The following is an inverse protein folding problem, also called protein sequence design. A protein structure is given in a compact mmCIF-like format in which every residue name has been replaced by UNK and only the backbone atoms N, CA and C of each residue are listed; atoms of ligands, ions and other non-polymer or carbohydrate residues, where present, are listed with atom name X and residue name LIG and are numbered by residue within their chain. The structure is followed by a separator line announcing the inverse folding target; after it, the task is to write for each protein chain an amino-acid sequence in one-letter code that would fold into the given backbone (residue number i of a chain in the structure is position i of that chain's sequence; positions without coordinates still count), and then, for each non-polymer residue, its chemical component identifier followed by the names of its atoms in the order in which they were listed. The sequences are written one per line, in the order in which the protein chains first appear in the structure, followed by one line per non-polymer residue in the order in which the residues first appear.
data_IF_302677890634
#
_entry.id   IF_302677890634
#
_cell.length_a   1.000
_cell.length_b   1.000
_cell.length_c   1.000
_cell.angle_alpha   90.00
_cell.angle_beta   90.00
_cell.angle_gamma   90.00
#
_symmetry.space_group_name_H-M   'P 1'
#
loop_
_entity.id
_entity.type
_entity.pdbx_description
1 polymer ?
#
# COMPACT_ATOMS: atom_id res chain seq x y z
N UNK A 1 5.59 23.48 -1.81
CA UNK A 1 5.19 22.85 -2.84
C UNK A 1 4.92 24.46 -3.42
N UNK A 2 5.73 24.52 -4.89
CA UNK A 2 6.09 25.49 -6.19
C UNK A 2 4.82 25.83 -7.25
N UNK A 3 4.11 24.18 -7.04
CA UNK A 3 2.64 24.05 -8.20
C UNK A 3 1.74 23.47 -7.68
N UNK A 4 0.73 23.30 -7.73
CA UNK A 4 -0.72 22.82 -7.73
C UNK A 4 -1.13 21.78 -8.56
N UNK A 5 -0.90 21.28 -8.27
CA UNK A 5 -1.53 19.60 -9.80
C UNK A 5 -3.48 19.78 -9.32
N UNK A 6 -3.99 20.44 -10.44
CA UNK A 6 -5.59 19.97 -10.40
C UNK A 6 -5.93 18.79 -11.55
N UNK A 7 -6.66 17.84 -11.20
CA UNK A 7 -7.44 16.35 -12.19
C UNK A 7 -7.96 17.21 -12.44
N UNK A 8 -8.99 16.44 -13.77
CA UNK A 8 -9.58 16.80 -14.72
C UNK A 8 -11.57 17.33 -14.50
N UNK A 9 -11.60 16.44 -13.25
CA UNK A 9 -12.46 16.85 -12.06
C UNK A 9 -12.46 18.21 -11.31
N UNK A 10 -11.55 19.15 -11.98
CA UNK A 10 -11.08 20.50 -11.15
C UNK A 10 -10.09 20.37 -9.48
N UNK A 11 -10.65 18.72 -8.92
CA UNK A 11 -9.46 19.11 -7.66
C UNK A 11 -8.42 18.91 -7.46
N UNK A 12 -8.03 19.30 -6.53
CA UNK A 12 -6.27 18.98 -5.88
C UNK A 12 -5.92 17.92 -5.73
N UNK A 13 -4.80 17.34 -5.40
CA UNK A 13 -4.37 16.60 -5.00
C UNK A 13 -3.72 16.48 -3.31
N UNK A 14 -3.89 18.02 -2.93
CA UNK A 14 -3.81 18.04 -1.57
C UNK A 14 -4.36 17.56 -0.66
N UNK A 15 -3.38 17.03 0.28
CA UNK A 15 -3.67 16.36 1.70
C UNK A 15 -4.59 15.22 1.50
N UNK A 16 -4.88 14.66 0.48
CA UNK A 16 -5.71 13.39 0.15
C UNK A 16 -4.60 12.58 -0.49
N UNK A 17 -4.08 13.11 -1.91
CA UNK A 17 -3.23 11.90 -2.51
C UNK A 17 -4.38 12.12 -3.45
N UNK A 18 -4.26 10.73 -4.81
CA UNK A 18 -4.86 10.09 -5.47
C UNK A 18 -5.28 8.72 -4.38
N UNK A 19 -7.28 8.90 -4.18
CA UNK A 19 -7.76 8.41 -3.18
C UNK A 19 -8.16 6.57 -4.50
N UNK A 20 -7.65 6.03 -4.14
CA UNK A 20 -8.21 4.71 -4.64
C UNK A 20 -9.62 4.18 -4.27
N UNK A 21 -10.81 3.55 -5.15
CA UNK A 21 -12.02 3.01 -4.91
C UNK A 21 -11.79 2.09 -3.92
N UNK A 22 -11.17 1.01 -4.03
CA UNK A 22 -10.91 0.07 -3.00
C UNK A 22 -9.23 0.43 -2.15
N UNK A 23 -9.59 0.63 -1.29
CA UNK A 23 -8.11 0.85 -0.23
C UNK A 23 -7.63 -0.01 0.52
N UNK A 24 -6.58 -0.84 0.19
CA UNK A 24 -5.82 -1.99 1.43
C UNK A 24 -5.20 -0.95 2.59
N UNK A 25 -5.48 -1.09 3.87
CA UNK A 25 -4.44 -0.69 4.39
C UNK A 25 -3.51 -0.95 4.46
N UNK A 26 -2.53 -0.42 4.36
CA UNK A 26 -1.45 -0.55 5.00
C UNK A 26 -0.79 0.37 5.90
N UNK A 27 1.01 0.91 6.68
CA UNK A 27 1.50 1.49 7.29
C UNK A 27 1.06 2.95 7.55
N UNK A 28 1.23 3.36 5.90
CA UNK A 28 0.91 4.68 5.58
C UNK A 28 -0.62 5.34 5.56
N UNK A 29 -1.34 4.50 5.65
CA UNK A 29 -3.00 4.45 5.42
C UNK A 29 -3.18 5.52 7.18
N UNK A 30 -2.80 5.49 7.96
CA UNK A 30 -2.46 6.61 8.99
C UNK A 30 -2.49 7.85 8.60
N UNK A 31 -3.45 8.80 9.21
CA UNK A 31 -3.57 10.21 9.01
C UNK A 31 -2.71 11.09 9.64
N UNK A 32 -1.88 10.52 10.43
CA UNK A 32 -0.31 11.20 10.77
C UNK A 32 0.97 11.32 9.95
N UNK A 33 0.63 10.30 8.57
CA UNK A 33 1.32 10.42 7.47
C UNK A 33 0.74 10.87 6.45
N UNK A 34 0.07 11.26 6.81
CA UNK A 34 -0.85 12.74 5.36
C UNK A 34 -0.19 13.87 5.58
N UNK A 35 0.05 14.13 4.34
CA UNK A 35 0.27 16.01 4.18
C UNK A 35 -0.59 16.93 5.42
N UNK A 36 -1.54 16.53 5.24
CA UNK A 36 -3.12 17.38 6.28
C UNK A 36 -2.45 16.97 7.87
N UNK A 37 -1.54 16.64 8.10
CA UNK A 37 -0.75 16.51 9.20
C UNK A 37 -0.25 17.44 9.42
N UNK A 38 0.68 17.73 8.37
CA UNK A 38 1.63 19.04 8.66
C UNK A 38 1.21 20.56 8.81
N UNK A 39 1.09 21.04 9.67
CA UNK A 39 0.63 22.72 10.01
C UNK A 39 0.83 23.59 8.66
N UNK A 40 2.03 23.28 8.01
CA UNK A 40 2.12 24.42 7.25
C UNK A 40 1.92 23.76 5.55
N UNK A 41 0.79 22.70 5.72
CA UNK A 41 1.05 21.93 4.37
C UNK A 41 -0.52 22.72 3.36
N UNK A 42 -0.30 22.82 2.24
CA UNK A 42 -1.04 23.73 1.55
C UNK A 42 -2.74 23.12 1.88
N UNK A 43 -3.26 24.26 1.86
CA UNK A 43 -4.80 23.80 1.59
C UNK A 43 -5.48 23.20 0.33
N UNK A 44 -6.55 21.82 0.41
CA UNK A 44 -7.03 22.04 -0.99
C UNK A 44 -7.59 23.28 -1.46
N UNK A 45 -7.71 23.17 -3.07
CA UNK A 45 -8.73 24.05 -3.38
C UNK A 45 -9.42 23.39 -4.64
N UNK A 46 -10.16 24.16 -5.62
CA UNK A 46 -10.69 23.57 -7.02
C UNK A 46 -10.54 24.56 -7.74
N UNK A 47 -10.01 23.86 -9.26
CA UNK A 47 -10.01 25.06 -10.22
C UNK A 47 -11.46 24.54 -11.04
N UNK A 48 -11.97 24.96 -12.08
CA UNK A 48 -12.37 24.55 -13.07
C UNK A 48 -13.00 23.31 -13.63
N UNK A 49 -13.66 22.36 -13.74
CA UNK A 49 -13.97 21.25 -14.46
C UNK A 49 -13.58 21.30 -15.58
N UNK A 50 -12.58 20.21 -15.87
CA UNK A 50 -12.31 19.93 -17.31
C UNK A 50 -13.39 19.03 -17.91
N UNK A 51 -13.45 19.38 -19.25
CA UNK A 51 -14.64 18.46 -20.38
C UNK A 51 -13.93 16.80 -20.22
N UNK A 52 -15.02 16.42 -19.94
CA UNK A 52 -14.81 14.64 -20.20
C UNK A 52 -15.83 13.71 -20.49
N UNK A 53 -15.86 13.03 -21.23
CA UNK A 53 -16.19 11.64 -20.91
C UNK A 53 -16.38 10.80 -19.75
N UNK A 54 -17.41 10.46 -19.40
CA UNK A 54 -17.57 9.62 -18.06
C UNK A 54 -17.70 8.18 -18.81
N UNK A 55 -16.82 7.15 -18.22
CA UNK A 55 -16.68 5.55 -18.23
C UNK A 55 -17.59 5.03 -17.77
N UNK A 56 -18.44 4.09 -18.16
CA UNK A 56 -19.34 3.07 -17.50
C UNK A 56 -18.97 2.84 -16.08
N UNK A 57 -19.38 3.26 -15.02
CA UNK A 57 -19.36 2.79 -13.79
C UNK A 57 -19.08 1.63 -13.47
N UNK A 58 -17.67 1.36 -12.77
CA UNK A 58 -17.52 0.12 -12.11
C UNK A 58 -17.99 -0.61 -10.94
N UNK A 59 -18.62 -1.51 -11.48
CA UNK A 59 -19.78 -2.38 -9.84
C UNK A 59 -18.75 -2.05 -8.16
N UNK A 60 -17.82 -1.02 -7.79
CA UNK A 60 -17.25 -0.80 -7.06
C UNK A 60 -17.28 -1.43 -5.66
N UNK A 61 -18.70 -0.79 -5.16
CA UNK A 61 -19.23 -1.73 -3.84
C UNK A 61 -19.29 -3.43 -3.86
N UNK A 62 -19.90 -3.92 -4.76
CA UNK A 62 -19.50 -5.32 -5.12
C UNK A 62 -18.11 -5.45 -4.83
N UNK A 63 -17.25 -5.14 -5.56
CA UNK A 63 -15.83 -5.37 -5.60
C UNK A 63 -15.20 -5.13 -4.34
N UNK A 64 -15.42 -4.09 -3.74
CA UNK A 64 -15.00 -3.70 -2.10
C UNK A 64 -15.40 -4.69 -1.22
N UNK A 65 -16.44 -4.86 -1.12
CA UNK A 65 -17.31 -5.78 0.05
C UNK A 65 -16.93 -7.52 -0.41
N UNK A 66 -15.99 -7.85 -1.05
CA UNK A 66 -15.55 -9.02 -1.39
C UNK A 66 -14.10 -8.88 -1.04
N UNK A 67 -13.70 -7.99 -1.20
CA UNK A 67 -12.14 -7.35 -0.82
C UNK A 67 -11.78 -7.57 0.64
N UNK A 68 -13.16 -6.62 1.21
CA UNK A 68 -12.99 -6.82 2.52
C UNK A 68 -13.39 -7.72 3.68
N UNK A 69 -13.99 -8.84 2.98
CA UNK A 69 -14.38 -10.21 2.98
C UNK A 69 -12.88 -11.14 2.81
N UNK A 70 -12.15 -11.10 2.40
CA UNK A 70 -10.94 -11.76 2.18
C UNK A 70 -9.98 -11.20 2.88
N UNK A 71 -9.78 -10.05 2.93
CA UNK A 71 -8.50 -9.20 4.21
C UNK A 71 -9.46 -9.12 5.62
N UNK A 72 -10.66 -9.75 5.84
CA UNK A 72 -10.82 -9.92 7.17
C UNK A 72 -10.21 -10.81 7.79
N UNK A 73 -9.97 -11.83 6.88
CA UNK A 73 -9.44 -13.18 7.46
C UNK A 73 -8.07 -13.43 6.92
N UNK A 74 -7.45 -12.62 5.86
CA UNK A 74 -5.64 -12.75 5.79
C UNK A 74 -5.25 -12.52 6.88
N UNK A 75 -4.04 -13.31 7.38
CA UNK A 75 -3.13 -13.12 8.60
C UNK A 75 -2.08 -12.31 8.29
N UNK A 76 -1.82 -11.29 7.30
CA UNK A 76 -0.95 -10.46 7.35
C UNK A 76 -1.29 -9.54 7.14
N UNK A 77 -3.12 -9.49 6.45
CA UNK A 77 -3.90 -7.84 7.21
C UNK A 77 -3.68 -7.89 8.42
N UNK A 78 -4.26 -8.79 9.32
CA UNK A 78 -4.79 -9.17 10.72
C UNK A 78 -3.66 -8.23 11.63
N UNK A 79 -2.31 -8.67 11.02
CA UNK A 79 -0.98 -8.60 11.66
C UNK A 79 -0.41 -7.21 11.59
N UNK A 80 -0.88 -6.48 9.92
CA UNK A 80 -1.15 -5.52 9.44
C UNK A 80 -1.59 -3.82 10.24
N UNK A 81 -3.12 -4.23 10.63
CA UNK A 81 -4.10 -3.50 11.17
C UNK A 81 -3.72 -3.97 12.85
N UNK A 82 -3.35 -4.60 13.64
CA UNK A 82 -2.63 -5.02 14.73
C UNK A 82 -1.36 -4.19 14.97
N UNK A 83 -0.38 -3.71 13.84
CA UNK A 83 0.88 -2.88 13.69
C UNK A 83 0.47 -1.17 14.13
N UNK A 84 -0.66 -1.13 12.91
CA UNK A 84 -1.21 0.40 12.69
C UNK A 84 -1.66 0.92 13.75
N UNK A 85 -2.66 0.24 14.79
CA UNK A 85 -3.36 0.07 15.85
C UNK A 85 -2.39 0.54 16.89
N UNK A 86 -1.29 0.29 16.89
CA UNK A 86 -0.54 0.19 18.16
C UNK A 86 0.26 1.33 17.70
N UNK A 87 0.52 1.69 16.68
CA UNK A 87 1.47 2.57 16.40
C UNK A 87 0.35 3.86 16.57
N UNK A 88 -0.80 4.06 16.39
CA UNK A 88 -1.78 5.25 16.24
C UNK A 88 -2.06 5.32 17.44
N UNK A 89 -1.94 4.33 18.63
CA UNK A 89 -2.34 4.42 20.09
C UNK A 89 -1.44 4.82 21.05
N UNK A 90 0.22 4.36 20.18
CA UNK A 90 1.21 4.87 21.30
C UNK A 90 2.58 5.34 20.99
N UNK A 91 2.68 5.21 19.57
CA UNK A 91 3.68 6.17 18.78
C UNK A 91 3.54 7.62 17.97
N UNK A 92 2.07 7.81 18.01
CA UNK A 92 1.33 9.04 17.26
C UNK A 92 0.95 10.36 18.31
N UNK A 93 1.29 10.20 19.37
CA UNK A 93 1.05 10.78 20.82
C UNK A 93 2.12 11.54 21.30
N UNK A 94 2.13 13.05 21.72
CA UNK A 94 2.91 13.68 21.80
C UNK A 94 3.96 13.31 23.10
N UNK A 95 3.41 12.08 24.09
CA UNK A 95 4.44 12.01 25.00
C UNK A 95 4.95 10.79 24.38
N UNK A 96 6.35 10.82 25.22
CA UNK A 96 7.74 10.30 24.95
C UNK A 96 7.57 9.22 26.20
N UNK A 97 7.91 8.08 26.72
CA UNK A 97 8.50 7.35 27.75
C UNK A 97 9.91 7.36 28.07
N UNK A 98 10.10 8.24 28.92
CA UNK A 98 11.13 8.93 29.64
C UNK A 98 12.07 7.95 30.30
N UNK A 99 11.94 6.82 30.75
CA UNK A 99 12.51 5.79 31.17
C UNK A 99 12.86 4.57 30.36
N UNK A 100 14.11 4.49 30.87
CA UNK A 100 14.92 3.88 29.36
C UNK A 100 14.57 2.16 29.37
N UNK A 101 14.68 1.78 30.10
CA UNK A 101 13.66 0.02 30.11
C UNK A 101 12.65 0.26 29.26
N UNK A 102 11.46 1.43 29.50
CA UNK A 102 10.05 1.02 28.94
C UNK A 102 10.22 1.66 27.94
N UNK A 103 11.05 2.27 27.28
CA UNK A 103 11.62 3.17 26.31
C UNK A 103 12.28 2.04 25.03
N UNK A 104 12.97 1.10 25.87
CA UNK A 104 13.34 -0.24 24.87
C UNK A 104 12.29 -0.89 24.45
N UNK A 105 11.73 -1.17 25.82
CA UNK A 105 10.44 -2.47 25.46
C UNK A 105 9.69 -1.88 24.40
N UNK A 106 9.36 -0.65 24.47
CA UNK A 106 8.51 0.00 23.48
C UNK A 106 9.26 -0.43 21.69
N UNK A 107 10.21 0.46 21.72
CA UNK A 107 11.09 0.17 20.27
C UNK A 107 10.86 -1.47 19.87
N UNK A 108 11.20 -2.22 21.08
CA UNK A 108 11.34 -3.76 20.76
C UNK A 108 9.75 -3.91 20.28
N UNK A 109 8.87 -3.82 20.91
CA UNK A 109 7.30 -4.58 20.56
C UNK A 109 7.39 -4.03 19.52
N UNK A 110 7.57 -2.50 18.19
CA UNK A 110 7.31 -1.86 17.58
C UNK A 110 8.13 -2.96 16.66
N UNK A 111 9.56 -3.06 16.68
CA UNK A 111 10.49 -3.83 15.53
C UNK A 111 9.95 -5.03 15.21
N UNK A 112 9.45 -6.26 16.73
CA UNK A 112 9.02 -7.50 16.86
C UNK A 112 7.86 -7.32 15.81
N UNK A 113 6.81 -6.69 15.75
CA UNK A 113 5.78 -6.37 14.72
C UNK A 113 5.90 -5.82 13.56
N UNK A 114 7.08 -5.37 12.84
CA UNK A 114 7.39 -5.35 11.80
C UNK A 114 8.17 -6.74 11.12
N UNK A 115 9.24 -7.14 12.38
CA UNK A 115 9.52 -8.32 11.62
C UNK A 115 8.95 -9.47 11.36
N UNK A 116 8.07 -9.41 11.90
CA UNK A 116 6.67 -10.76 11.66
C UNK A 116 5.97 -10.31 10.91
N UNK A 117 5.31 -9.40 10.39
CA UNK A 117 5.08 -8.90 8.76
C UNK A 117 6.08 -8.92 7.88
N UNK A 118 7.11 -8.99 8.01
CA UNK A 118 8.09 -9.11 6.78
C UNK A 118 8.96 -10.91 6.89
N UNK A 119 8.61 -11.30 7.60
CA UNK A 119 8.84 -12.84 7.51
C UNK A 119 7.51 -13.25 6.89
N UNK A 120 6.21 -12.80 6.68
CA UNK A 120 5.15 -13.50 5.73
C UNK A 120 5.95 -13.05 4.05
N UNK A 121 6.81 -14.44 3.86
CA UNK A 121 7.16 -14.60 2.29
C UNK A 121 6.64 -15.39 1.47
N UNK A 122 5.17 -16.12 1.74
CA UNK A 122 3.93 -16.39 1.32
C UNK A 122 4.09 -16.07 -0.03
N UNK A 123 4.25 -16.75 -1.14
CA UNK A 123 4.15 -16.71 -2.68
C UNK A 123 2.75 -16.56 -3.18
N UNK A 124 2.03 -15.74 -3.94
CA UNK A 124 0.89 -15.86 -4.24
C UNK A 124 0.88 -17.24 -5.24
N UNK A 125 -0.16 -17.79 -5.60
CA UNK A 125 -1.02 -19.05 -6.09
C UNK A 125 -1.54 -18.93 -7.20
N UNK A 126 -1.73 -17.59 -7.42
CA UNK A 126 -2.99 -16.64 -8.57
C UNK A 126 -2.27 -16.34 -9.75
N UNK A 127 -0.99 -16.29 -9.50
CA UNK A 127 -0.21 -15.37 -10.40
C UNK A 127 1.36 -15.67 -10.94
N UNK A 128 1.94 -15.91 -11.96
CA UNK A 128 3.35 -16.28 -12.48
C UNK A 128 4.01 -14.94 -12.45
N UNK A 129 5.12 -14.83 -11.80
CA UNK A 129 6.24 -13.60 -12.60
C UNK A 129 7.44 -14.27 -12.99
N UNK A 130 7.38 -13.42 -14.45
CA UNK A 130 8.51 -13.80 -15.26
C UNK A 130 8.68 -12.63 -16.16
N UNK A 131 10.33 -12.84 -16.36
CA UNK A 131 10.61 -11.37 -17.33
C UNK A 131 10.12 -11.71 -18.45
N UNK A 132 9.63 -10.31 -18.98
CA UNK A 132 9.69 -10.23 -20.44
C UNK A 132 10.91 -11.14 -21.30
N UNK A 133 10.56 -11.40 -22.80
CA UNK A 133 11.32 -11.68 -23.65
C UNK A 133 12.83 -10.80 -23.61
N UNK A 134 12.64 -9.55 -23.91
CA UNK A 134 13.75 -8.71 -23.70
C UNK A 134 14.60 -8.94 -22.40
N UNK A 135 13.95 -8.46 -21.57
CA UNK A 135 14.73 -8.48 -20.12
C UNK A 135 15.47 -10.07 -19.82
N UNK A 136 14.48 -11.03 -20.34
CA UNK A 136 15.18 -12.61 -19.82
C UNK A 136 16.36 -12.43 -20.41
N UNK A 137 16.33 -11.98 -22.05
CA UNK A 137 17.35 -12.26 -22.88
C UNK A 137 19.08 -11.40 -21.87
N UNK A 138 18.87 -10.12 -21.51
CA UNK A 138 19.72 -9.48 -20.73
C UNK A 138 20.08 -10.00 -19.62
N UNK A 139 19.23 -10.11 -18.59
CA UNK A 139 19.61 -11.32 -17.48
C UNK A 139 19.97 -12.37 -17.95
N UNK A 140 19.91 -13.31 -18.66
CA UNK A 140 20.45 -14.36 -19.17
C UNK A 140 22.09 -14.06 -19.84
N UNK A 141 22.07 -13.29 -20.13
CA UNK A 141 23.59 -12.63 -20.33
C UNK A 141 24.43 -12.46 -19.39
N UNK A 142 24.01 -11.76 -18.41
CA UNK A 142 24.16 -11.09 -17.06
C UNK A 142 25.24 -11.69 -16.61
N UNK A 143 25.60 -11.35 -15.05
CA UNK A 143 26.54 -12.28 -14.00
C UNK A 143 25.78 -12.92 -13.60
N UNK A 144 25.97 -13.80 -12.23
CA UNK A 144 25.49 -14.29 -11.54
C UNK A 144 24.84 -13.62 -10.49
N UNK A 145 25.34 -12.47 -9.97
CA UNK A 145 24.95 -11.40 -8.98
C UNK A 145 23.71 -10.74 -9.38
N UNK A 146 23.66 -10.61 -11.29
CA UNK A 146 22.75 -9.76 -11.83
C UNK A 146 21.51 -10.67 -11.77
N UNK A 147 21.33 -12.18 -11.97
CA UNK A 147 20.77 -12.86 -12.05
C UNK A 147 19.83 -13.29 -10.69
N UNK A 148 20.73 -13.13 -9.57
CA UNK A 148 20.31 -13.58 -7.98
C UNK A 148 19.41 -11.55 -7.61
N UNK A 149 20.06 -10.64 -8.24
CA UNK A 149 18.84 -9.79 -7.79
C UNK A 149 18.04 -9.99 -8.27
N UNK A 150 17.62 -10.18 -9.90
CA UNK A 150 16.63 -10.32 -10.62
C UNK A 150 15.52 -11.26 -10.27
N UNK A 151 15.74 -12.49 -9.79
CA UNK A 151 15.55 -13.11 -8.99
C UNK A 151 14.56 -13.03 -7.56
N UNK A 152 15.36 -12.49 -6.66
CA UNK A 152 15.01 -11.55 -5.87
C UNK A 152 13.93 -10.07 -5.96
N UNK A 153 14.08 -9.86 -6.75
CA UNK A 153 12.52 -8.90 -7.40
C UNK A 153 11.47 -9.91 -8.06
N UNK A 154 11.70 -10.74 -8.58
CA UNK A 154 10.59 -11.28 -8.68
C UNK A 154 10.11 -12.33 -8.20
N UNK A 155 11.02 -12.20 -6.40
CA UNK A 155 10.06 -12.96 -5.63
C UNK A 155 9.87 -12.29 -4.74
N UNK A 156 9.68 -11.18 -4.53
CA UNK A 156 8.69 -9.80 -3.91
C UNK A 156 7.97 -9.45 -4.67
N UNK A 157 8.05 -9.50 -6.11
CA UNK A 157 6.53 -9.54 -6.64
C UNK A 157 5.52 -10.72 -6.33
N UNK A 158 5.90 -11.60 -6.42
CA UNK A 158 5.37 -12.82 -6.05
C UNK A 158 4.69 -13.12 -4.80
N UNK A 159 5.26 -12.52 -3.50
CA UNK A 159 5.19 -12.34 -2.44
C UNK A 159 4.24 -10.90 -1.85
N UNK A 160 4.12 -10.11 -2.60
CA UNK A 160 3.50 -9.17 -2.49
C UNK A 160 1.50 -8.95 -2.65
N UNK A 161 1.08 -8.89 -1.30
CA UNK A 161 -0.14 -8.81 -1.22
C UNK A 161 -0.94 -7.89 -1.56
N UNK A 162 -0.73 -6.65 -1.84
CA UNK A 162 -1.36 -5.76 -2.43
C UNK A 162 -1.90 -5.80 -3.91
N UNK A 163 -0.62 -6.74 -4.23
CA UNK A 163 -0.97 -7.14 -5.83
C UNK A 163 -1.96 -8.58 -5.48
N UNK A 164 -1.48 -9.52 -5.55
CA UNK A 164 -2.66 -10.53 -4.40
C UNK A 164 -3.74 -10.18 -4.80
N UNK A 165 -4.17 -9.15 -3.80
CA UNK A 165 -5.56 -8.67 -3.79
C UNK A 165 -6.05 -7.74 -4.83
N UNK A 166 -5.64 -7.17 -5.55
CA UNK A 166 -5.39 -6.32 -7.05
C UNK A 166 -6.05 -7.56 -7.92
N UNK A 167 -5.52 -8.30 -8.12
CA UNK A 167 -5.17 -9.94 -9.01
C UNK A 167 -6.76 -10.42 -8.66
N UNK A 168 -7.15 -10.39 -7.13
CA UNK A 168 -8.15 -10.90 -6.89
C UNK A 168 -9.62 -10.41 -7.08
N UNK A 169 -9.45 -8.84 -6.62
CA UNK A 169 -10.50 -7.78 -7.40
C UNK A 169 -10.97 -8.16 -9.10
N UNK A 170 -9.46 -7.82 -9.71
CA UNK A 170 -9.76 -8.28 -10.93
C UNK A 170 -10.99 -9.83 -11.89
N UNK A 171 -10.15 -10.73 -10.77
CA UNK A 171 -10.69 -12.09 -10.95
C UNK A 171 -12.59 -11.92 -10.77
N UNK A 172 -12.73 -11.06 -9.71
CA UNK A 172 -14.17 -11.02 -9.19
C UNK A 172 -14.77 -10.20 -10.14
N UNK A 173 -14.17 -9.40 -10.70
CA UNK A 173 -15.08 -7.95 -11.29
C UNK A 173 -15.20 -8.81 -12.89
N UNK A 174 -14.17 -9.50 -13.19
CA UNK A 174 -14.48 -11.23 -14.91
C UNK A 174 -15.67 -11.66 -14.56
N UNK A 175 -16.09 -12.06 -13.05
CA UNK A 175 -17.52 -12.79 -12.49
C UNK A 175 -18.82 -11.64 -12.42
N UNK A 176 -18.69 -10.33 -12.67
CA UNK A 176 -20.09 -9.81 -12.42
C UNK A 176 -20.34 -9.20 -13.78
#
# INVERSE_FOLDING_TARGET
TEDKFYRINGSTVQWKGVVPDISIPDFFSGDWYKEKANASALKPDNSKQGIYELLKPLPVSALKAKSEQRLRSDSFQLAMNSAIKYLQENITGTTIQLQWPAYVAQKKKVADMFEKIREDDRKSTLFTVTNNNFDRQKVNASTQQQKDINEAYMDQIRSDRELEEAVNIMIDWRKL
#
